data_IF_302635742476
#
_entry.id   IF_302635742476
#
_cell.length_a   1.000
_cell.length_b   1.000
_cell.length_c   1.000
_cell.angle_alpha   90.00
_cell.angle_beta   90.00
_cell.angle_gamma   90.00
#
_symmetry.space_group_name_H-M   'P 1'
#
loop_
_entity.id
_entity.type
_entity.pdbx_description
1 polymer ?
#
# COMPACT_ATOMS: atom_id res chain seq x y z
N UNK A 1 6.59 -12.54 13.63
CA UNK A 1 5.36 -11.84 13.78
C UNK A 1 5.39 -11.33 12.15
N UNK A 2 3.94 -11.07 11.59
CA UNK A 2 3.35 -10.05 10.71
C UNK A 2 4.24 -8.56 11.22
N UNK A 3 4.13 -7.92 9.91
CA UNK A 3 4.00 -6.34 10.39
C UNK A 3 3.11 -5.98 9.67
N UNK A 4 2.32 -4.99 9.65
CA UNK A 4 1.70 -3.69 8.69
C UNK A 4 2.06 -2.88 8.67
N UNK A 5 2.18 -2.18 7.27
CA UNK A 5 2.93 -0.68 6.57
C UNK A 5 1.69 -0.13 6.06
N UNK A 6 0.96 1.04 6.65
CA UNK A 6 -0.08 1.15 5.84
C UNK A 6 0.32 2.75 5.96
N UNK A 7 0.39 3.06 4.82
CA UNK A 7 0.02 4.35 3.74
C UNK A 7 -0.95 5.43 3.68
N UNK A 8 -1.51 6.24 4.50
CA UNK A 8 -2.35 6.83 4.44
C UNK A 8 -2.26 8.84 3.59
N UNK A 9 -3.16 7.99 2.72
CA UNK A 9 -2.29 9.61 1.46
C UNK A 9 -3.53 10.60 2.12
N UNK A 10 -3.47 11.60 1.59
CA UNK A 10 -4.26 12.75 1.32
C UNK A 10 -4.69 13.01 -0.37
N UNK A 11 -5.89 12.86 -0.70
CA UNK A 11 -6.16 12.38 -1.94
C UNK A 11 -7.40 13.36 -2.33
N UNK A 12 -7.23 14.89 -3.01
CA UNK A 12 -8.43 15.32 -3.38
C UNK A 12 -9.20 14.81 -3.94
N UNK A 13 -10.73 14.86 -4.19
CA UNK A 13 -11.70 14.77 -4.57
C UNK A 13 -11.45 14.42 -6.12
N UNK A 14 -11.15 15.40 -6.86
CA UNK A 14 -11.23 15.21 -7.99
C UNK A 14 -9.93 14.23 -8.34
N UNK A 15 -9.27 13.80 -7.66
CA UNK A 15 -8.21 12.46 -7.97
C UNK A 15 -8.27 10.96 -7.32
N UNK A 16 -9.50 10.99 -6.93
CA UNK A 16 -9.77 9.76 -6.33
C UNK A 16 -9.94 8.90 -7.21
N UNK A 17 -10.61 8.90 -8.32
CA UNK A 17 -10.41 7.86 -9.23
C UNK A 17 -9.56 7.72 -10.05
N UNK A 18 -9.05 8.78 -10.22
CA UNK A 18 -7.03 8.72 -10.73
C UNK A 18 -6.68 7.82 -10.24
N UNK A 19 -6.47 8.01 -8.80
CA UNK A 19 -5.88 6.93 -7.62
C UNK A 19 -6.37 5.66 -7.63
N UNK A 20 -7.25 5.39 -8.07
CA UNK A 20 -8.18 3.73 -8.02
C UNK A 20 -7.45 3.07 -8.97
N UNK A 21 -7.58 3.90 -10.21
CA UNK A 21 -7.56 3.42 -11.45
C UNK A 21 -6.20 2.91 -11.29
N UNK A 22 -4.70 3.68 -10.74
CA UNK A 22 -3.66 3.60 -11.24
C UNK A 22 -3.46 2.61 -10.48
N UNK A 23 -3.74 2.23 -9.04
CA UNK A 23 -3.48 1.30 -7.94
C UNK A 23 -4.11 -0.14 -8.71
N UNK A 24 -5.25 -0.28 -9.13
CA UNK A 24 -5.76 -1.36 -10.68
C UNK A 24 -4.69 -1.67 -11.37
N UNK A 25 -4.25 -0.67 -11.85
CA UNK A 25 -3.33 -0.77 -12.91
C UNK A 25 -1.94 -1.47 -12.63
N UNK A 26 -1.65 -1.34 -11.04
CA UNK A 26 -0.60 -1.66 -10.56
C UNK A 26 -0.54 -3.33 -9.87
N UNK A 27 -1.65 -3.65 -10.26
CA UNK A 27 -2.54 -5.08 -9.16
C UNK A 27 -1.02 -6.25 -9.84
N UNK A 28 -0.71 -6.92 -8.77
CA UNK A 28 0.24 -7.67 -9.43
C UNK A 28 1.94 -8.00 -9.24
N UNK A 29 1.93 -6.44 -9.38
CA UNK A 29 3.49 -5.86 -9.11
C UNK A 29 3.71 -6.06 -7.66
N UNK A 30 3.09 -5.78 -6.38
CA UNK A 30 3.60 -5.92 -4.82
C UNK A 30 3.55 -7.90 -4.48
N UNK A 31 2.28 -8.18 -5.64
CA UNK A 31 2.42 -9.83 -4.90
C UNK A 31 2.99 -10.77 -5.01
N UNK A 32 4.30 -10.69 -6.02
CA UNK A 32 5.43 -11.54 -6.38
C UNK A 32 6.67 -11.19 -5.72
N UNK A 33 6.49 -10.55 -4.84
CA UNK A 33 7.49 -9.86 -3.48
C UNK A 33 7.98 -10.96 -2.46
N UNK A 34 8.95 -10.74 -1.83
CA UNK A 34 9.27 -12.01 -0.94
C UNK A 34 8.72 -12.07 0.07
N UNK A 35 7.99 -12.05 0.99
CA UNK A 35 7.49 -12.18 2.36
C UNK A 35 6.30 -11.25 1.90
N UNK A 36 5.82 -10.91 1.21
CA UNK A 36 4.41 -10.39 1.59
C UNK A 36 3.43 -11.13 1.56
N UNK A 37 2.37 -10.47 2.59
CA UNK A 37 1.25 -11.45 2.52
C UNK A 37 0.10 -10.72 2.16
N UNK A 38 -0.11 -9.70 2.35
CA UNK A 38 -1.81 -9.06 2.14
C UNK A 38 -1.81 -7.43 1.37
N UNK A 39 -2.64 -7.27 0.71
CA UNK A 39 -2.62 -5.96 0.06
C UNK A 39 -4.10 -5.55 -0.11
N UNK A 40 -4.62 -4.18 0.81
CA UNK A 40 -5.85 -3.51 0.44
C UNK A 40 -5.61 -2.07 0.24
N UNK A 41 -6.33 -2.10 -1.08
CA UNK A 41 -6.47 -0.36 -0.80
C UNK A 41 -7.99 0.40 -0.27
N UNK A 42 -7.52 1.20 0.99
CA UNK A 42 -8.51 1.62 1.46
C UNK A 42 -9.75 2.98 1.20
N UNK A 43 -10.62 2.88 0.53
CA UNK A 43 -11.63 4.09 0.39
C UNK A 43 -12.47 4.38 1.61
N UNK A 44 -11.73 5.81 2.21
CA UNK A 44 -12.81 6.33 3.18
C UNK A 44 -14.12 6.36 2.93
N UNK A 45 -14.74 6.05 3.74
CA UNK A 45 -16.48 6.28 4.05
C UNK A 45 -16.79 7.05 5.15
N UNK A 46 -15.87 6.84 6.52
CA UNK A 46 -16.36 7.53 7.51
C UNK A 46 -15.14 7.48 8.54
N UNK A 47 -15.57 8.71 9.03
CA UNK A 47 -14.19 8.68 10.02
C UNK A 47 -12.77 9.41 9.56
N UNK A 48 -12.78 9.37 8.47
CA UNK A 48 -11.30 10.28 8.14
C UNK A 48 -11.95 10.27 6.75
N UNK A 49 -10.94 11.09 5.88
CA UNK A 49 -11.13 11.78 4.20
C UNK A 49 -10.12 10.87 3.73
N UNK A 50 -8.84 9.96 4.12
CA UNK A 50 -7.53 9.67 3.96
C UNK A 50 -7.78 8.41 3.10
N UNK A 51 -7.17 7.85 1.78
CA UNK A 51 -6.93 6.76 1.97
C UNK A 51 -5.83 5.84 2.39
N UNK A 52 -6.06 4.57 2.64
CA UNK A 52 -4.97 3.56 3.39
C UNK A 52 -4.57 2.93 2.36
N UNK A 53 -3.22 2.62 1.67
CA UNK A 53 -2.79 1.34 1.19
C UNK A 53 -2.38 0.58 2.62
N UNK A 54 -3.41 -0.79 2.74
CA UNK A 54 -2.65 -1.54 3.64
C UNK A 54 -2.22 -2.67 3.07
N UNK A 55 -0.75 -2.71 3.94
CA UNK A 55 -0.02 -4.16 3.32
C UNK A 55 0.45 -4.87 4.94
N UNK A 56 0.70 -6.25 4.02
CA UNK A 56 1.13 -7.00 5.64
C UNK A 56 2.52 -7.99 4.82
N UNK A 57 3.35 -7.80 5.64
CA UNK A 57 4.86 -8.60 5.54
C UNK A 57 5.28 -9.44 6.47
N UNK A 58 5.74 -10.72 6.05
CA UNK A 58 5.98 -11.64 6.64
C UNK A 58 7.42 -10.69 8.15
N UNK A 59 8.14 -9.87 7.77
CA UNK A 59 8.77 -9.19 8.91
C UNK A 59 8.91 -7.89 8.10
N UNK A 60 10.12 -7.04 8.91
CA UNK A 60 10.13 -6.06 8.60
C UNK A 60 11.40 -6.29 7.20
N UNK A 61 12.54 -6.98 7.26
CA UNK A 61 13.25 -6.75 6.32
C UNK A 61 12.58 -7.75 4.92
N UNK A 62 11.35 -8.13 4.92
CA UNK A 62 10.65 -8.38 3.27
C UNK A 62 10.62 -6.79 2.94
N UNK A 63 10.06 -5.91 4.01
CA UNK A 63 8.97 -4.83 3.66
C UNK A 63 10.81 -3.94 2.69
N UNK A 64 11.48 -4.18 3.63
CA UNK A 64 12.76 -3.36 3.42
C UNK A 64 12.95 -3.44 2.14
N UNK A 65 13.18 -5.14 1.94
CA UNK A 65 14.03 -5.58 0.20
C UNK A 65 12.86 -5.06 -0.49
N UNK A 66 11.93 -5.49 -0.40
CA UNK A 66 10.83 -4.46 -1.70
C UNK A 66 10.86 -3.07 -1.33
N UNK A 67 11.07 -2.53 -0.95
CA UNK A 67 11.13 -1.00 -0.85
C UNK A 67 12.44 -0.32 -1.52
N UNK A 68 13.70 -1.34 -1.12
CA UNK A 68 14.95 -1.00 -1.93
C UNK A 68 15.45 -1.43 -3.02
N UNK A 69 14.18 -2.53 -3.58
CA UNK A 69 14.27 -3.45 -4.96
C UNK A 69 13.29 -2.90 -5.58
N UNK A 70 12.09 -3.58 -5.85
CA UNK A 70 11.17 -3.27 -7.22
C UNK A 70 10.53 -2.36 -6.73
N UNK A 71 10.58 -1.18 -5.47
CA UNK A 71 9.79 -0.06 -5.92
C UNK A 71 10.58 1.03 -6.21
N UNK A 72 11.60 0.89 -5.77
CA UNK A 72 13.13 1.68 -6.22
C UNK A 72 12.93 2.00 -7.64
N UNK A 73 13.32 0.50 -7.96
CA UNK A 73 13.13 0.51 -9.53
C UNK A 73 11.95 0.90 -10.06
N UNK A 74 10.85 0.86 -9.67
CA UNK A 74 9.90 1.40 -10.36
C UNK A 74 10.27 2.97 -10.70
N UNK A 75 10.09 3.67 -9.27
CA UNK A 75 10.37 4.88 -9.33
C UNK A 75 11.47 5.77 -9.89
N UNK A 76 12.63 4.83 -10.35
CA UNK A 76 13.84 5.29 -11.19
C UNK A 76 13.50 4.66 -12.36
N UNK A 77 12.56 4.28 -13.23
CA UNK A 77 12.25 4.25 -14.40
C UNK A 77 12.29 5.80 -15.22
N UNK A 78 13.21 5.16 -16.21
CA UNK A 78 13.19 7.01 -17.29
C UNK A 78 12.17 7.60 -17.87
N UNK A 79 12.18 8.86 -17.50
CA UNK A 79 11.08 9.50 -18.23
C UNK A 79 10.00 10.26 -17.16
N UNK A 80 9.33 11.42 -17.79
CA UNK A 80 8.56 12.13 -16.77
C UNK A 80 7.59 11.16 -15.87
N UNK A 81 7.44 11.56 -14.92
CA UNK A 81 6.71 11.04 -13.79
C UNK A 81 5.58 11.85 -13.79
N UNK A 82 4.19 11.21 -13.72
CA UNK A 82 2.78 11.70 -13.63
C UNK A 82 2.60 12.38 -12.49
N UNK A 83 2.38 13.14 -12.32
CA UNK A 83 2.11 14.37 -10.92
C UNK A 83 1.05 12.94 -10.17
N UNK A 84 1.51 12.82 -8.67
CA UNK A 84 1.26 12.15 -7.92
C UNK A 84 -0.06 12.43 -7.68
N UNK A 85 -1.12 11.41 -7.67
CA UNK A 85 -2.79 12.11 -7.59
C UNK A 85 -2.59 12.05 -6.21
N UNK A 86 -2.17 11.50 -4.77
CA UNK A 86 -1.63 11.89 -3.92
C UNK A 86 -1.05 13.26 -3.35
N UNK A 87 -1.50 14.29 -2.69
CA UNK A 87 -1.27 15.62 -2.26
C UNK A 87 0.02 15.33 -1.23
N UNK A 88 -0.30 14.04 0.02
CA UNK A 88 0.15 13.87 0.97
C UNK A 88 0.12 12.40 1.56
N UNK A 89 1.48 12.11 2.11
CA UNK A 89 1.57 10.70 2.87
C UNK A 89 2.11 10.68 3.71
N UNK A 90 1.56 9.80 4.67
CA UNK A 90 2.09 9.41 5.84
C UNK A 90 2.05 7.87 5.99
N UNK A 91 3.43 7.37 6.42
CA UNK A 91 3.52 5.63 6.59
C UNK A 91 3.45 5.54 8.13
N UNK A 92 2.77 4.58 8.53
CA UNK A 92 2.72 3.91 10.06
C UNK A 92 2.81 2.23 9.57
N UNK A 93 3.92 2.22 10.81
CA UNK A 93 3.66 0.57 10.75
C UNK A 93 3.10 -0.04 12.23
N UNK A 94 3.30 -0.93 11.82
CA UNK A 94 2.27 -1.96 12.60
C UNK A 94 2.77 -3.60 13.29
N UNK A 95 2.88 -3.80 14.08
CA UNK A 95 3.07 -5.53 14.59
C UNK A 95 2.28 -6.38 14.14
N UNK A 96 1.82 -6.98 14.06
CA UNK A 96 0.76 -8.07 14.33
C UNK A 96 0.51 -8.97 15.45
N UNK A 97 0.03 -8.41 16.69
CA UNK A 97 -0.05 -9.01 17.80
C UNK A 97 -1.15 -10.00 18.44
N UNK A 98 -2.19 -9.98 17.64
CA UNK A 98 -3.18 -10.89 17.52
C UNK A 98 -3.93 -11.04 16.32
N UNK A 99 -4.46 -12.30 15.58
CA UNK A 99 -5.32 -12.11 14.59
C UNK A 99 -6.48 -13.78 14.78
N UNK A 100 -7.47 -13.28 14.46
CA UNK A 100 -8.53 -14.21 14.26
C UNK A 100 -8.72 -14.97 12.54
N UNK A 101 -8.89 -16.12 12.21
CA UNK A 101 -9.84 -16.18 10.97
C UNK A 101 -11.16 -16.45 11.18
N UNK A 102 -12.22 -15.60 10.56
CA UNK A 102 -13.58 -16.44 10.55
C UNK A 102 -13.95 -17.66 10.57
N UNK A 103 -14.40 -18.18 11.67
CA UNK A 103 -15.30 -19.81 11.88
C UNK A 103 -15.57 -20.17 10.11
N UNK A 104 -15.12 -21.28 10.27
CA UNK A 104 -15.80 -22.03 8.80
C UNK A 104 -16.71 -22.66 9.68
N UNK A 105 -17.82 -22.45 9.44
CA UNK A 105 -19.03 -23.42 9.61
C UNK A 105 -19.65 -23.96 9.15
#
# INVERSE_FOLDING_TARGET
MSIVKINALTVPDEQREVLEKRFASRAGAVENSDGFEWFELLRPIEGTDQYLVYTRWRDEAAFQAWMEGPMKAAHQGGGERPKPAASGSTVWSFEVVQQAAPKQG
#
